data_IF_554340859605
#
_entry.id   IF_554340859605
#
_cell.length_a   1.000
_cell.length_b   1.000
_cell.length_c   1.000
_cell.angle_alpha   90.00
_cell.angle_beta   90.00
_cell.angle_gamma   90.00
#
_symmetry.space_group_name_H-M   'P 1'
#
loop_
_entity.id
_entity.type
_entity.pdbx_description
1 polymer ?
#
# COMPACT_ATOMS: atom_id res chain seq x y z
N UNK A 1 8.84 -26.73 -4.70
CA UNK A 1 8.98 -25.15 -4.52
C UNK A 1 7.70 -24.82 -6.07
N UNK A 2 6.31 -25.26 -5.90
CA UNK A 2 5.31 -25.07 -7.06
C UNK A 2 5.14 -23.17 -6.96
N UNK A 3 5.73 -22.69 -8.38
CA UNK A 3 5.36 -20.96 -8.46
C UNK A 3 3.76 -21.22 -8.72
N UNK A 4 2.77 -20.03 -7.70
CA UNK A 4 1.70 -20.51 -8.51
C UNK A 4 1.50 -19.03 -9.01
N UNK A 5 1.33 -19.71 -10.64
CA UNK A 5 1.14 -18.85 -11.75
C UNK A 5 -0.40 -18.29 -11.65
N UNK A 6 -0.45 -17.44 -11.09
CA UNK A 6 -1.97 -16.95 -11.12
C UNK A 6 -2.31 -16.70 -12.70
N UNK A 7 -2.94 -17.67 -13.47
CA UNK A 7 -3.27 -17.71 -14.42
C UNK A 7 -4.37 -16.54 -15.00
N UNK A 8 -4.39 -15.29 -15.44
CA UNK A 8 -5.03 -14.44 -15.48
C UNK A 8 -5.90 -14.71 -16.78
N UNK A 9 -5.68 -15.33 -17.65
CA UNK A 9 -6.38 -15.64 -19.04
C UNK A 9 -7.87 -15.90 -18.16
N UNK A 10 -7.88 -16.94 -16.85
CA UNK A 10 -9.24 -17.55 -16.73
C UNK A 10 -10.10 -17.20 -15.95
N UNK A 11 -9.75 -16.16 -14.81
CA UNK A 11 -10.49 -15.27 -13.44
C UNK A 11 -11.42 -14.48 -14.67
N UNK A 12 -11.39 -14.03 -15.71
CA UNK A 12 -12.04 -12.55 -16.57
C UNK A 12 -13.19 -13.67 -17.41
N UNK A 13 -13.12 -14.98 -17.97
CA UNK A 13 -13.69 -15.64 -19.18
C UNK A 13 -15.12 -15.88 -18.79
N UNK A 14 -15.63 -15.81 -17.64
CA UNK A 14 -17.23 -16.36 -17.64
C UNK A 14 -18.16 -14.87 -17.94
N UNK A 15 -18.03 -14.40 -18.90
CA UNK A 15 -19.93 -13.99 -19.42
C UNK A 15 -19.56 -13.52 -21.24
N UNK A 16 -20.33 -14.44 -21.80
CA UNK A 16 -20.88 -14.33 -22.91
C UNK A 16 -19.84 -14.50 -24.18
N UNK A 17 -19.81 -15.57 -25.04
CA UNK A 17 -19.25 -16.32 -26.48
C UNK A 17 -20.42 -15.01 -26.99
N UNK A 18 -19.76 -14.33 -27.63
CA UNK A 18 -19.75 -13.23 -29.22
C UNK A 18 -18.66 -13.54 -29.93
N UNK A 19 -18.46 -14.45 -30.83
CA UNK A 19 -17.53 -14.75 -32.23
C UNK A 19 -17.37 -13.20 -32.62
N UNK A 20 -17.18 -12.32 -32.99
CA UNK A 20 -16.82 -11.86 -33.95
C UNK A 20 -15.00 -11.15 -33.65
N UNK A 21 -13.88 -11.05 -33.97
CA UNK A 21 -12.53 -10.14 -34.22
C UNK A 21 -12.58 -8.62 -33.52
N UNK A 22 -12.34 -9.16 -32.16
CA UNK A 22 -12.18 -8.06 -31.42
C UNK A 22 -11.44 -8.16 -30.77
N UNK A 23 -10.04 -7.21 -31.11
CA UNK A 23 -8.78 -7.75 -30.67
C UNK A 23 -9.00 -6.80 -29.20
N UNK A 24 -8.65 -7.79 -28.00
CA UNK A 24 -8.93 -7.69 -26.87
C UNK A 24 -8.50 -6.18 -26.32
N UNK A 25 -9.39 -5.18 -25.78
CA UNK A 25 -8.52 -4.18 -24.99
C UNK A 25 -7.82 -4.47 -24.10
N UNK A 26 -6.51 -4.36 -24.09
CA UNK A 26 -5.68 -4.48 -22.24
C UNK A 26 -6.42 -3.57 -21.40
N UNK A 27 -6.65 -4.17 -20.44
CA UNK A 27 -7.36 -3.57 -19.26
C UNK A 27 -6.65 -2.36 -18.61
N UNK A 28 -7.05 -1.19 -18.71
CA UNK A 28 -6.63 -0.32 -18.28
C UNK A 28 -6.72 0.34 -16.83
N UNK A 29 -5.71 0.58 -16.13
CA UNK A 29 -5.59 0.38 -14.76
C UNK A 29 -4.55 2.01 -14.45
N UNK A 30 -5.37 2.95 -13.78
CA UNK A 30 -5.09 4.16 -13.56
C UNK A 30 -4.37 4.02 -11.94
N UNK A 31 -3.08 4.25 -11.95
CA UNK A 31 -2.44 4.69 -10.73
C UNK A 31 -2.06 6.12 -10.09
N UNK A 32 -2.68 6.44 -9.06
CA UNK A 32 -2.48 7.59 -8.84
C UNK A 32 -1.51 7.59 -7.41
N UNK A 33 -0.43 8.41 -7.48
CA UNK A 33 0.91 8.13 -6.88
C UNK A 33 1.93 7.07 -7.56
N UNK A 34 1.35 7.06 -8.74
CA UNK A 34 2.64 6.41 -9.67
C UNK A 34 4.19 6.19 -9.24
N UNK A 35 4.97 7.16 -8.81
CA UNK A 35 5.86 7.45 -8.79
C UNK A 35 6.31 7.72 -7.40
N UNK A 36 5.82 7.01 -6.41
CA UNK A 36 5.61 6.68 -5.36
C UNK A 36 6.39 5.23 -4.65
N UNK A 37 6.98 5.12 -3.75
CA UNK A 37 7.54 3.77 -3.63
C UNK A 37 6.79 2.57 -3.88
N UNK A 38 5.10 2.30 -3.26
CA UNK A 38 4.55 1.47 -3.80
C UNK A 38 4.51 1.55 -5.14
N UNK A 39 3.49 2.75 -5.61
CA UNK A 39 3.17 2.91 -6.76
C UNK A 39 4.56 2.47 -8.13
N UNK A 40 5.38 2.61 -7.62
CA UNK A 40 6.26 2.52 -8.87
C UNK A 40 6.25 0.73 -9.42
N UNK A 41 6.81 0.50 -7.83
CA UNK A 41 6.70 -1.22 -7.53
C UNK A 41 5.71 -2.17 -8.59
N UNK A 42 4.46 -1.32 -8.06
CA UNK A 42 3.02 -1.69 -8.69
C UNK A 42 2.96 -1.26 -10.26
N UNK A 43 3.28 -0.10 -10.61
CA UNK A 43 3.54 -0.23 -12.05
C UNK A 43 4.14 -0.78 -13.17
N UNK A 44 5.41 -1.25 -12.55
CA UNK A 44 6.29 -1.47 -13.15
C UNK A 44 5.82 -3.29 -13.70
N UNK A 45 5.15 -3.99 -12.11
CA UNK A 45 4.42 -5.38 -11.91
C UNK A 45 3.21 -5.28 -13.00
N UNK A 46 2.28 -4.46 -13.21
CA UNK A 46 1.14 -4.54 -13.81
C UNK A 46 1.60 -4.24 -15.85
N UNK A 47 2.49 -3.81 -15.50
CA UNK A 47 3.33 -3.89 -16.90
C UNK A 47 3.62 -5.07 -17.63
N UNK A 48 4.52 -5.58 -16.49
CA UNK A 48 5.36 -6.88 -16.41
C UNK A 48 4.04 -8.08 -16.75
N UNK A 49 3.00 -7.66 -16.28
CA UNK A 49 1.70 -8.94 -16.58
C UNK A 49 0.88 -8.76 -17.61
N UNK A 50 1.07 -7.61 -18.56
CA UNK A 50 1.13 -7.09 -20.12
C UNK A 50 -0.53 -5.70 -20.08
N UNK A 51 -0.94 -5.84 -18.61
CA UNK A 51 -1.82 -4.61 -18.50
C UNK A 51 -1.55 -3.24 -18.98
N UNK A 52 -1.79 -2.30 -19.24
CA UNK A 52 -1.78 -1.01 -19.90
C UNK A 52 -2.23 0.11 -18.40
N UNK A 53 -1.18 0.93 -18.19
CA UNK A 53 -1.70 1.65 -16.48
C UNK A 53 -1.41 3.26 -17.34
N UNK A 54 -2.46 3.66 -16.79
CA UNK A 54 -2.21 5.30 -16.83
C UNK A 54 -1.95 5.71 -15.72
N UNK A 55 -0.81 6.48 -15.52
CA UNK A 55 -0.15 7.44 -14.32
C UNK A 55 -0.60 8.71 -14.04
N UNK A 56 -0.87 9.16 -13.07
CA UNK A 56 -1.70 10.14 -11.89
C UNK A 56 -0.78 10.23 -10.82
N UNK A 57 0.61 11.39 -11.22
CA UNK A 57 1.68 11.86 -10.18
C UNK A 57 1.47 13.30 -10.10
N UNK A 58 1.75 14.14 -9.10
CA UNK A 58 2.42 15.24 -9.20
C UNK A 58 4.07 15.67 -9.56
N UNK A 59 4.64 14.10 -9.88
CA UNK A 59 6.14 14.70 -9.83
C UNK A 59 6.57 13.90 -11.97
N UNK A 60 5.31 13.90 -12.29
CA UNK A 60 5.71 13.59 -13.64
C UNK A 60 5.52 14.52 -14.18
N UNK A 61 5.64 14.86 -15.50
CA UNK A 61 6.12 15.76 -16.73
C UNK A 61 5.49 15.70 -17.77
N UNK A 62 4.47 16.51 -17.64
CA UNK A 62 3.51 17.48 -17.31
C UNK A 62 3.00 16.85 -16.12
N UNK A 63 2.93 17.17 -14.40
CA UNK A 63 2.18 17.27 -13.40
C UNK A 63 1.03 16.90 -13.89
N UNK A 64 0.15 15.55 -13.34
CA UNK A 64 -1.33 15.17 -13.07
C UNK A 64 -1.61 15.34 -11.80
N UNK A 65 -2.75 16.14 -11.40
CA UNK A 65 -3.43 16.45 -10.35
C UNK A 65 -4.53 15.59 -10.15
N UNK A 66 -4.77 15.25 -9.20
CA UNK A 66 -6.01 14.55 -8.94
C UNK A 66 -7.48 15.21 -9.31
N UNK A 67 -7.14 16.83 -9.23
CA UNK A 67 -8.27 17.44 -9.66
C UNK A 67 -8.46 17.95 -10.98
N UNK A 68 -7.65 17.18 -12.18
CA UNK A 68 -7.71 16.49 -13.34
C UNK A 68 -8.26 15.19 -13.49
N UNK A 69 -8.35 14.49 -12.65
CA UNK A 69 -8.57 12.80 -13.07
C UNK A 69 -9.79 12.53 -13.27
N UNK A 70 -9.11 12.21 -14.98
CA UNK A 70 -9.98 11.74 -15.99
C UNK A 70 -10.65 10.35 -15.34
N UNK A 71 -11.50 9.76 -15.56
CA UNK A 71 -12.04 8.28 -15.64
C UNK A 71 -12.54 7.54 -16.93
N UNK A 72 -12.59 8.34 -18.00
CA UNK A 72 -12.00 8.10 -19.64
C UNK A 72 -11.21 6.80 -19.72
N UNK A 73 -11.88 5.56 -19.96
CA UNK A 73 -11.10 4.36 -20.77
C UNK A 73 -10.36 3.59 -19.22
N UNK A 74 -10.55 4.10 -17.97
CA UNK A 74 -10.35 3.36 -17.00
C UNK A 74 -11.29 2.03 -16.27
N UNK A 75 -9.93 1.26 -16.30
CA UNK A 75 -10.88 -0.25 -16.14
C UNK A 75 -10.88 -0.72 -14.17
N UNK A 76 -9.38 0.38 -13.94
CA UNK A 76 -9.40 -0.18 -12.31
C UNK A 76 -8.73 1.12 -11.94
N UNK A 77 -9.26 1.55 -10.56
CA UNK A 77 -8.27 2.75 -9.81
C UNK A 77 -7.20 1.85 -8.48
N UNK A 78 -6.06 2.46 -8.39
CA UNK A 78 -5.50 2.26 -7.32
C UNK A 78 -5.18 3.33 -6.74
N UNK A 79 -5.46 4.14 -5.85
CA UNK A 79 -5.13 5.26 -5.56
C UNK A 79 -4.34 5.08 -4.05
N UNK A 80 -2.72 5.58 -4.24
CA UNK A 80 -1.92 5.50 -3.90
C UNK A 80 -0.73 6.93 -3.55
N UNK A 81 -1.77 8.06 -3.98
CA UNK A 81 -1.09 9.62 -3.99
C UNK A 81 -1.54 9.65 -2.38
N UNK A 82 -0.93 9.71 -1.69
CA UNK A 82 -1.11 9.97 0.37
C UNK A 82 0.08 10.89 0.76
N UNK A 83 0.27 11.49 1.57
CA UNK A 83 0.84 11.98 2.78
C UNK A 83 1.08 10.83 3.61
N UNK A 84 2.00 10.10 4.11
CA UNK A 84 2.11 9.02 4.92
C UNK A 84 3.07 9.17 6.26
N UNK A 85 3.37 10.53 6.38
CA UNK A 85 4.29 10.44 7.64
C UNK A 85 3.49 10.97 9.23
N UNK A 86 3.29 9.93 10.07
CA UNK A 86 2.62 10.66 11.23
C UNK A 86 2.81 11.90 11.69
N UNK A 87 4.36 11.90 12.13
CA UNK A 87 5.15 13.39 13.14
C UNK A 87 4.32 14.32 11.94
N UNK A 88 5.08 14.55 11.01
CA UNK A 88 4.29 15.98 9.91
C UNK A 88 3.18 15.69 10.08
N UNK A 89 2.10 15.10 9.86
CA UNK A 89 0.67 15.04 10.09
C UNK A 89 0.03 15.79 11.44
N UNK A 90 1.04 15.90 12.47
CA UNK A 90 0.97 16.91 13.77
C UNK A 90 1.56 18.27 13.46
N UNK A 91 2.35 18.76 12.73
CA UNK A 91 3.12 19.86 12.19
C UNK A 91 2.00 20.19 11.18
N UNK A 92 1.10 19.74 10.35
CA UNK A 92 0.60 20.65 9.42
C UNK A 92 -0.60 19.67 9.10
N UNK A 93 -1.60 19.69 10.49
CA UNK A 93 -2.85 18.67 9.75
C UNK A 93 -3.77 19.07 8.45
N UNK A 94 -3.67 20.64 8.11
CA UNK A 94 -4.51 20.66 7.22
C UNK A 94 -4.35 20.41 6.03
N UNK A 95 -2.64 20.36 5.55
CA UNK A 95 -2.24 19.67 4.54
C UNK A 95 -2.54 18.11 4.14
N UNK A 96 -2.27 17.65 5.30
CA UNK A 96 -2.93 16.00 5.27
C UNK A 96 -4.33 15.86 5.29
N UNK A 97 -5.37 16.56 6.20
CA UNK A 97 -6.81 17.18 5.35
C UNK A 97 -6.62 16.97 3.83
N UNK A 98 -6.27 18.33 3.52
CA UNK A 98 -6.71 18.33 2.10
C UNK A 98 -6.07 17.20 0.81
N UNK A 99 -4.88 16.93 1.42
CA UNK A 99 -4.48 15.57 0.05
C UNK A 99 -5.19 14.33 0.79
N UNK A 100 -5.25 13.79 1.36
CA UNK A 100 -5.80 12.37 2.62
C UNK A 100 -6.96 11.87 2.11
N UNK A 101 -7.70 13.57 2.37
CA UNK A 101 -9.47 13.75 2.72
C UNK A 101 -9.81 14.11 1.36
N UNK A 102 -9.96 15.15 1.38
CA UNK A 102 -10.56 15.89 -0.29
C UNK A 102 -10.11 14.79 -1.29
N UNK A 103 -8.69 14.80 -1.87
CA UNK A 103 -8.74 14.22 -3.03
C UNK A 103 -8.79 12.80 -2.84
N UNK A 104 -9.01 12.06 -1.52
CA UNK A 104 -9.04 10.69 -1.63
C UNK A 104 -10.61 10.89 -1.92
N UNK A 105 -11.63 11.10 -1.26
CA UNK A 105 -13.26 11.69 -1.21
C UNK A 105 -13.59 11.72 -2.64
N UNK A 106 -12.70 12.64 -3.79
CA UNK A 106 -12.78 13.15 -5.18
C UNK A 106 -13.05 12.10 -5.59
N UNK A 107 -11.70 11.11 -5.43
CA UNK A 107 -11.39 9.80 -6.63
C UNK A 107 -12.38 8.54 -6.03
N UNK A 108 -12.68 9.07 -4.84
CA UNK A 108 -13.69 7.33 -4.33
C UNK A 108 -14.91 7.75 -4.84
N UNK A 109 -15.60 9.35 -5.03
CA UNK A 109 -17.03 9.51 -5.94
C UNK A 109 -16.77 9.68 -7.32
N UNK A 110 -15.58 9.54 -7.92
CA UNK A 110 -15.92 9.63 -9.74
C UNK A 110 -15.33 8.14 -9.80
N UNK A 111 -15.04 7.09 -8.93
CA UNK A 111 -15.06 5.82 -9.20
C UNK A 111 -16.33 5.15 -9.08
N UNK A 112 -17.52 5.50 -8.01
CA UNK A 112 -18.40 5.29 -7.60
C UNK A 112 -19.28 5.46 -9.06
N UNK A 113 -19.43 6.70 -9.32
CA UNK A 113 -20.41 7.25 -10.14
C UNK A 113 -20.11 6.95 -11.80
N UNK A 114 -18.80 6.18 -11.92
CA UNK A 114 -18.30 5.30 -13.30
C UNK A 114 -18.10 4.12 -13.26
N UNK A 115 -19.09 3.77 -11.56
CA UNK A 115 -18.60 2.14 -11.42
C UNK A 115 -17.52 1.67 -11.69
N UNK A 116 -16.48 1.92 -11.94
CA UNK A 116 -15.47 1.69 -11.07
C UNK A 116 -14.77 1.17 -10.17
N UNK A 117 -14.10 0.05 -10.08
CA UNK A 117 -13.43 -0.40 -9.02
C UNK A 117 -12.44 -0.41 -8.24
N UNK A 118 -12.22 0.65 -7.48
CA UNK A 118 -11.28 1.11 -6.68
C UNK A 118 -10.45 0.07 -5.21
N UNK A 119 -9.26 0.09 -5.20
CA UNK A 119 -8.30 -0.05 -3.93
C UNK A 119 -7.64 1.08 -3.62
N UNK A 120 -7.95 1.72 -2.81
CA UNK A 120 -7.52 3.02 -2.38
C UNK A 120 -6.02 2.63 -0.92
N UNK A 121 -5.00 3.25 -0.46
CA UNK A 121 -3.78 3.24 0.43
C UNK A 121 -4.89 3.61 1.76
N UNK A 122 -5.34 2.82 2.69
CA UNK A 122 -5.16 3.31 4.27
C UNK A 122 -3.93 3.20 4.69
N UNK A 123 -3.96 2.72 6.33
CA UNK A 123 -3.08 2.82 7.41
C UNK A 123 -3.48 1.35 8.33
N UNK A 124 -2.40 0.66 8.90
CA UNK A 124 -2.40 0.15 10.27
C UNK A 124 -2.79 1.04 10.95
N UNK A 125 -2.74 2.72 11.52
CA UNK A 125 -2.88 3.79 12.47
C UNK A 125 -4.57 3.87 12.43
N UNK A 126 -5.09 3.48 11.45
CA UNK A 126 -6.67 2.99 11.66
C UNK A 126 -7.40 2.15 12.78
N UNK A 127 -6.57 1.45 13.39
CA UNK A 127 -6.55 0.99 14.40
C UNK A 127 -6.48 1.77 15.76
N UNK A 128 -5.81 2.83 15.77
CA UNK A 128 -5.40 3.63 16.73
C UNK A 128 -5.85 5.14 16.68
N UNK A 129 -6.60 5.51 15.36
CA UNK A 129 -6.67 6.44 14.20
C UNK A 129 -6.85 7.94 15.19
N UNK A 130 -7.05 8.15 16.51
CA UNK A 130 -7.08 9.49 17.37
C UNK A 130 -5.81 10.07 17.85
N UNK A 131 -4.76 8.54 17.73
CA UNK A 131 -3.39 9.44 18.12
C UNK A 131 -2.31 10.42 17.23
N UNK A 132 -3.43 10.53 16.22
CA UNK A 132 -2.96 11.30 14.84
C UNK A 132 -3.24 12.45 13.55
N UNK A 133 -3.55 13.45 13.36
CA UNK A 133 -4.15 13.11 12.16
C UNK A 133 -4.11 12.59 10.93
N UNK A 134 -2.95 11.98 10.42
CA UNK A 134 -3.33 11.14 9.54
C UNK A 134 -3.52 9.99 9.82
N UNK A 135 -3.78 9.17 11.03
CA UNK A 135 -4.95 8.43 11.10
C UNK A 135 -6.26 8.86 11.12
N UNK A 136 -6.54 9.97 11.47
CA UNK A 136 -7.83 10.27 11.27
C UNK A 136 -8.33 10.41 9.83
N UNK A 137 -7.13 11.04 9.33
CA UNK A 137 -7.39 10.75 7.86
C UNK A 137 -7.74 9.69 6.87
N UNK A 138 -7.41 8.72 7.26
CA UNK A 138 -7.46 7.19 6.89
C UNK A 138 -8.54 6.96 7.02
N UNK A 139 -9.02 7.17 8.61
CA UNK A 139 -10.50 7.08 9.10
C UNK A 139 -11.25 7.33 8.22
N UNK A 140 -11.44 8.48 8.12
CA UNK A 140 -12.40 9.14 7.29
C UNK A 140 -12.58 8.43 5.67
N UNK A 141 -11.53 8.07 5.24
CA UNK A 141 -11.42 7.67 3.90
C UNK A 141 -12.34 6.18 3.81
N UNK A 142 -12.40 5.94 4.75
CA UNK A 142 -12.96 3.78 5.53
C UNK A 142 -14.10 4.48 5.52
N UNK A 143 -14.91 5.75 6.28
CA UNK A 143 -16.08 5.70 6.81
C UNK A 143 -16.59 6.19 5.25
N UNK A 144 -16.25 6.89 4.27
CA UNK A 144 -16.50 7.48 2.93
C UNK A 144 -16.49 7.07 2.13
N UNK A 145 -16.15 5.59 1.92
CA UNK A 145 -16.01 4.71 0.90
C UNK A 145 -16.87 3.84 0.76
N UNK A 146 -17.57 3.60 -1.00
CA UNK A 146 -18.63 2.85 -1.07
C UNK A 146 -17.96 1.63 -1.64
N UNK A 147 -19.48 0.71 -2.11
CA UNK A 147 -19.26 -0.59 -2.28
C UNK A 147 -18.93 -1.14 -3.11
N UNK A 148 -18.00 -0.31 -4.07
CA UNK A 148 -17.36 -0.99 -4.84
C UNK A 148 -15.70 -0.34 -4.71
N UNK A 149 -14.98 -0.36 -3.23
CA UNK A 149 -13.92 0.34 -3.15
C UNK A 149 -13.57 -0.55 -1.72
N UNK A 150 -12.46 -0.52 -1.80
CA UNK A 150 -11.92 -1.41 -0.32
C UNK A 150 -10.46 -0.88 -0.15
N UNK A 151 -10.48 -0.82 1.47
CA UNK A 151 -8.97 0.04 2.03
C UNK A 151 -8.07 -0.98 1.91
N UNK A 152 -6.54 -0.71 1.79
CA UNK A 152 -5.30 -1.38 1.63
C UNK A 152 -4.79 -0.55 3.40
N UNK A 153 -4.74 -1.34 4.08
CA UNK A 153 -4.42 -1.26 5.71
C UNK A 153 -3.08 -1.54 5.41
N UNK A 154 -2.07 -0.59 5.21
CA UNK A 154 -0.64 -1.00 5.17
C UNK A 154 -0.12 -0.80 6.57
N UNK A 155 0.76 -1.74 7.00
CA UNK A 155 1.73 -1.34 8.32
C UNK A 155 2.82 -0.97 7.99
N UNK A 156 4.11 -1.12 8.30
CA UNK A 156 5.44 -0.60 7.88
C UNK A 156 6.02 -1.37 6.69
N UNK A 157 5.86 -0.84 5.49
CA UNK A 157 6.53 -1.21 4.04
C UNK A 157 7.71 -0.67 4.01
N UNK A 158 8.63 -2.12 3.84
CA UNK A 158 10.13 -1.64 3.60
C UNK A 158 10.51 -2.28 1.78
N UNK A 159 11.53 -2.14 1.86
CA UNK A 159 12.51 -2.72 0.10
C UNK A 159 12.90 -1.34 -0.63
N UNK A 160 13.49 -1.85 -1.75
CA UNK A 160 14.05 -1.55 -2.52
C UNK A 160 13.31 0.11 -3.25
N UNK A 161 13.67 1.15 -2.98
CA UNK A 161 13.37 2.14 -2.99
C UNK A 161 12.43 2.96 -1.77
N UNK A 162 12.38 2.22 -0.96
CA UNK A 162 11.83 2.75 0.80
C UNK A 162 12.72 4.01 0.60
N UNK A 163 12.01 5.26 1.03
CA UNK A 163 12.58 6.44 1.42
C UNK A 163 13.79 6.85 2.39
N UNK A 164 14.66 7.32 2.13
CA UNK A 164 16.34 7.08 3.14
C UNK A 164 15.63 7.45 4.46
N UNK A 165 14.58 8.26 4.68
CA UNK A 165 14.22 8.50 6.43
C UNK A 165 13.58 7.53 7.05
N UNK A 166 13.29 6.47 6.56
CA UNK A 166 12.37 5.12 7.15
C UNK A 166 13.29 4.55 7.72
N UNK A 167 12.65 3.67 9.24
CA UNK A 167 13.49 2.92 9.85
C UNK A 167 14.18 1.83 9.14
N UNK A 168 13.75 0.82 8.23
CA UNK A 168 15.05 0.16 7.37
C UNK A 168 16.27 1.06 6.86
N UNK A 169 16.10 1.64 6.08
CA UNK A 169 17.16 2.14 5.26
C UNK A 169 17.78 2.95 5.98
N UNK A 170 17.57 3.61 7.34
CA UNK A 170 18.08 4.24 8.22
C UNK A 170 19.26 3.58 8.92
N UNK A 171 18.34 1.96 9.08
CA UNK A 171 19.17 1.33 9.84
C UNK A 171 20.22 0.51 9.26
N UNK A 172 20.39 -0.12 7.54
CA UNK A 172 21.45 -0.58 7.35
C UNK A 172 22.68 0.44 6.37
N UNK A 173 22.16 1.88 6.72
CA UNK A 173 22.82 3.20 5.78
C UNK A 173 23.33 3.72 7.49
N UNK A 174 23.09 3.04 8.74
CA UNK A 174 24.14 2.81 9.68
C UNK A 174 23.56 4.56 10.69
N UNK A 175 22.20 5.33 9.95
CA UNK A 175 22.08 6.46 10.74
C UNK A 175 20.69 6.16 11.58
N UNK A 176 20.61 5.13 12.34
CA UNK A 176 19.56 5.09 13.64
C UNK A 176 20.36 5.22 14.66
N UNK A 177 20.19 6.34 15.92
CA UNK A 177 21.29 7.40 16.69
C UNK A 177 20.52 5.95 18.12
N UNK A 178 19.11 5.50 18.09
CA UNK A 178 18.22 5.44 18.87
C UNK A 178 17.54 4.32 18.55
N UNK A 179 16.91 3.48 19.43
CA UNK A 179 15.73 2.66 19.32
C UNK A 179 14.62 2.68 19.92
N UNK A 180 13.23 2.30 20.20
CA UNK A 180 11.95 2.34 20.95
C UNK A 180 11.85 1.10 20.71
N UNK A 181 11.08 0.51 21.95
CA UNK A 181 10.36 -0.79 22.13
C UNK A 181 8.87 -0.75 21.21
N UNK A 182 8.97 -0.07 20.77
CA UNK A 182 7.11 -0.17 19.29
C UNK A 182 7.45 -1.07 18.83
N UNK A 183 6.38 -2.27 19.16
CA UNK A 183 6.35 -3.12 18.11
C UNK A 183 5.84 -2.76 16.68
N UNK A 184 6.67 -3.22 15.82
CA UNK A 184 6.03 -3.16 13.89
C UNK A 184 5.89 -4.01 13.13
N UNK A 185 4.91 -4.22 12.70
CA UNK A 185 4.66 -5.28 11.31
C UNK A 185 5.39 -4.76 10.45
N UNK A 186 6.45 -5.24 9.99
CA UNK A 186 7.50 -4.75 8.66
C UNK A 186 7.11 -5.98 7.63
N UNK A 187 6.65 -5.33 6.36
CA UNK A 187 6.39 -6.06 4.86
C UNK A 187 6.99 -5.66 3.91
N UNK A 188 7.66 -6.90 3.40
CA UNK A 188 8.36 -6.28 2.10
C UNK A 188 7.60 -5.59 0.79
N UNK A 189 7.71 -4.59 0.07
CA UNK A 189 7.22 -4.24 -0.76
C UNK A 189 6.33 -4.87 -2.20
N UNK A 190 7.40 -6.25 -1.98
CA UNK A 190 7.11 -6.93 -3.23
C UNK A 190 5.53 -7.45 -2.58
N UNK A 191 5.71 -8.49 -1.22
CA UNK A 191 4.71 -8.40 -0.81
C UNK A 191 3.02 -7.74 -0.74
N UNK A 192 3.04 -6.93 -0.17
CA UNK A 192 2.07 -5.75 -0.91
C UNK A 192 1.92 -5.77 -2.10
N UNK A 193 2.63 -5.91 -3.24
CA UNK A 193 2.10 -6.04 -4.55
C UNK A 193 1.81 -7.01 -4.86
N UNK A 194 1.80 -8.20 -4.32
CA UNK A 194 1.51 -9.57 -4.58
C UNK A 194 -0.40 -9.38 -3.73
N UNK A 195 -0.36 -8.60 -2.78
CA UNK A 195 -1.85 -8.80 -1.82
C UNK A 195 -2.56 -7.90 -2.57
N UNK A 196 -2.38 -6.49 -3.64
CA UNK A 196 -2.41 -5.63 -4.50
C UNK A 196 -3.11 -6.46 -5.68
N UNK A 197 -2.60 -7.10 -6.05
CA UNK A 197 -2.75 -8.35 -7.15
C UNK A 197 -3.66 -9.55 -6.88
N UNK A 198 -3.81 -9.73 -5.87
CA UNK A 198 -4.74 -10.86 -4.80
C UNK A 198 -6.14 -10.53 -4.91
N UNK A 199 -6.10 -9.08 -4.77
CA UNK A 199 -7.54 -8.37 -4.54
C UNK A 199 -8.34 -8.01 -5.75
N UNK A 200 -7.06 -7.54 -6.61
CA UNK A 200 -7.57 -7.08 -8.02
C UNK A 200 -8.54 -8.30 -8.91
N UNK A 201 -7.54 -9.05 -8.36
CA UNK A 201 -8.23 -10.70 -9.13
C UNK A 201 -9.52 -10.85 -8.55
N UNK A 202 -10.35 -10.34 -7.93
CA UNK A 202 -11.47 -10.71 -7.32
C UNK A 202 -12.26 -9.95 -7.89
N UNK A 203 -13.89 -10.08 -7.46
CA UNK A 203 -14.80 -9.52 -7.46
C UNK A 203 -15.06 -8.41 -6.61
N UNK A 204 -14.64 -7.19 -6.47
CA UNK A 204 -14.62 -6.04 -5.62
C UNK A 204 -16.14 -5.92 -4.58
N UNK A 205 -16.53 -6.32 -5.29
CA UNK A 205 -18.02 -5.91 -4.30
C UNK A 205 -18.22 -7.78 -3.45
N UNK A 206 -17.67 -8.41 -3.50
CA UNK A 206 -17.79 -9.89 -2.85
C UNK A 206 -16.31 -9.46 -1.65
N UNK A 207 -15.82 -8.21 -1.95
CA UNK A 207 -14.33 -7.61 -0.54
C UNK A 207 -15.01 -7.86 0.24
N UNK A 208 -14.35 -7.76 1.57
CA UNK A 208 -14.30 -7.06 2.63
C UNK A 208 -14.33 -5.55 2.50
N UNK A 209 -14.59 -4.41 3.48
CA UNK A 209 -14.40 -2.92 3.02
C UNK A 209 -12.89 -2.83 2.92
N UNK A 210 -12.51 -3.73 3.93
CA UNK A 210 -10.75 -3.01 4.33
C UNK A 210 -9.99 -4.32 4.46
N UNK A 211 -8.73 -4.61 4.25
CA UNK A 211 -7.92 -5.92 4.25
C UNK A 211 -7.12 -4.84 5.31
N UNK A 212 -6.33 -5.66 6.48
CA UNK A 212 -4.97 -5.45 6.81
C UNK A 212 -4.02 -5.83 6.15
N UNK A 213 -2.65 -5.28 5.58
CA UNK A 213 -1.47 -5.68 5.02
C UNK A 213 -0.44 -5.47 5.26
N UNK A 214 0.21 -6.45 6.23
CA UNK A 214 0.87 -7.04 7.08
C UNK A 214 1.35 -8.56 6.64
N UNK A 215 2.23 -8.86 7.99
CA UNK A 215 3.41 -10.16 8.06
C UNK A 215 2.18 -10.90 8.89
N UNK A 216 1.36 -9.72 9.83
CA UNK A 216 0.91 -10.65 10.76
C UNK A 216 2.09 -10.92 12.02
N UNK A 217 2.84 -10.68 11.83
CA UNK A 217 4.57 -10.77 12.99
C UNK A 217 4.61 -9.33 12.95
N UNK A 218 4.68 -8.74 14.33
CA UNK A 218 4.96 -7.89 14.86
C UNK A 218 6.61 -7.66 15.61
N UNK A 219 7.84 -7.05 15.22
CA UNK A 219 8.84 -6.84 15.81
C UNK A 219 9.41 -5.90 16.41
N UNK A 220 9.78 -5.77 17.32
CA UNK A 220 9.97 -4.60 18.02
C UNK A 220 11.60 -3.78 17.23
N UNK A 221 11.55 -2.62 17.14
CA UNK A 221 12.96 -2.12 16.60
C UNK A 221 13.89 -2.29 17.07
N UNK A 222 14.02 -2.34 18.87
CA UNK A 222 15.16 -2.83 19.42
C UNK A 222 16.12 -4.16 18.74
N UNK A 223 14.82 -4.93 18.53
CA UNK A 223 15.34 -6.46 17.55
C UNK A 223 16.12 -6.56 17.03
N UNK A 224 15.45 -5.36 15.76
CA UNK A 224 15.69 -5.32 14.10
C UNK A 224 17.21 -4.74 14.31
N UNK A 225 17.32 -3.79 15.56
CA UNK A 225 18.78 -3.17 15.38
C UNK A 225 20.08 -4.40 15.86
N UNK A 226 19.54 -5.12 16.70
CA UNK A 226 20.42 -6.38 17.36
C UNK A 226 20.91 -7.12 16.09
N UNK A 227 19.49 -7.53 15.45
CA UNK A 227 19.84 -8.76 14.21
C UNK A 227 20.92 -7.81 13.12
N UNK A 228 20.96 -6.40 12.72
CA UNK A 228 21.65 -5.40 12.15
C UNK A 228 23.20 -5.23 13.04
N UNK A 229 23.00 -6.19 13.99
CA UNK A 229 24.58 -5.97 14.55
C UNK A 229 24.52 -4.07 15.67
N UNK A 230 23.66 -4.15 15.82
CA UNK A 230 23.68 -2.70 16.62
C UNK A 230 23.03 -2.72 18.22
N UNK A 231 23.62 -2.17 18.91
CA UNK A 231 23.21 -1.63 20.26
C UNK A 231 23.02 -0.56 20.30
N UNK A 232 21.75 0.08 20.65
CA UNK A 232 21.53 1.65 20.42
C UNK A 232 20.91 1.95 21.53
N UNK A 233 20.85 3.48 22.27
CA UNK A 233 19.84 3.46 23.24
C UNK A 233 18.80 3.47 23.49
N UNK A 234 17.74 2.95 23.71
CA UNK A 234 16.35 2.75 24.06
C UNK A 234 15.51 4.13 24.55
N UNK A 235 14.65 4.76 23.85
CA UNK A 235 13.87 5.87 24.12
C UNK A 235 12.61 5.51 24.49
N UNK A 236 12.19 6.56 25.20
CA UNK A 236 10.34 6.42 24.42
C UNK A 236 10.17 6.84 23.78
N UNK A 237 8.92 5.77 23.00
CA UNK A 237 8.15 6.71 21.16
C UNK A 237 7.72 7.50 21.52
N UNK A 238 7.12 8.14 20.57
CA UNK A 238 6.40 9.17 20.21
C UNK A 238 4.53 8.60 20.49
N UNK A 239 4.44 9.87 21.68
CA UNK A 239 2.64 9.36 21.64
C UNK A 239 1.71 9.64 20.67
N UNK A 240 2.22 9.36 19.55
CA UNK A 240 1.66 10.18 18.38
C UNK A 240 1.29 8.59 17.33
N UNK A 241 2.01 8.24 18.05
CA UNK A 241 2.30 6.59 17.34
C UNK A 241 1.45 5.18 18.28
N UNK A 242 1.10 4.48 17.74
CA UNK A 242 0.52 2.90 18.68
C UNK A 242 2.11 2.46 18.76
N UNK A 243 1.61 1.85 20.22
CA UNK A 243 2.97 0.93 20.68
C UNK A 243 3.06 -0.33 19.73
N UNK A 244 2.34 -0.71 19.35
CA UNK A 244 2.01 -2.09 18.24
C UNK A 244 1.03 -1.92 16.93
N UNK A 245 1.59 -2.27 15.60
CA UNK A 245 0.65 -2.09 14.60
C UNK A 245 0.79 -3.55 14.09
N UNK A 246 0.63 -4.53 14.68
CA UNK A 246 0.64 -5.97 14.10
C UNK A 246 -0.56 -6.14 13.08
N UNK A 247 -0.59 -6.13 11.85
CA UNK A 247 -1.73 -6.20 11.34
C UNK A 247 -2.68 -7.79 11.47
N UNK A 248 -3.74 -7.88 11.40
CA UNK A 248 -4.34 -9.24 11.28
C UNK A 248 -4.55 -9.64 9.54
N UNK A 249 -4.36 -10.78 9.50
CA UNK A 249 -4.04 -10.70 7.71
C UNK A 249 -5.02 -12.22 7.76
N UNK A 250 -5.79 -12.10 8.28
CA UNK A 250 -6.79 -13.47 8.41
C UNK A 250 -7.54 -13.64 7.26
N UNK A 251 -8.22 -12.36 7.01
CA UNK A 251 -8.93 -12.22 5.64
C UNK A 251 -8.23 -12.23 4.77
N UNK A 252 -7.03 -11.82 4.55
CA UNK A 252 -6.28 -12.13 3.48
C UNK A 252 -6.11 -13.30 2.71
N UNK A 253 -5.24 -14.65 4.01
CA UNK A 253 -5.01 -15.33 3.87
C UNK A 253 -6.45 -16.64 3.44
N UNK A 254 -7.10 -16.04 3.61
CA UNK A 254 -8.95 -16.47 3.06
C UNK A 254 -9.06 -16.55 1.61
N UNK A 255 -8.18 -15.65 1.07
CA UNK A 255 -8.04 -14.87 -0.29
C UNK A 255 -7.09 -16.27 -0.94
N UNK A 256 -6.20 -16.74 0.04
CA UNK A 256 -5.12 -17.58 -0.60
C UNK A 256 -4.06 -16.44 -0.88
N UNK A 257 -3.43 -15.35 -0.03
CA UNK A 257 -2.13 -14.77 0.02
C UNK A 257 -2.04 -14.66 1.26
N UNK A 258 -0.36 -14.80 0.98
CA UNK A 258 0.03 -14.64 2.60
C UNK A 258 1.67 -13.91 1.96
N UNK A 259 1.74 -13.28 2.87
CA UNK A 259 3.60 -12.70 3.17
C UNK A 259 4.74 -13.49 2.98
N UNK A 260 5.58 -13.72 2.03
CA UNK A 260 7.00 -14.44 1.58
C UNK A 260 8.66 -13.77 2.33
N UNK A 261 8.36 -12.82 2.49
CA UNK A 261 10.09 -12.28 2.86
C UNK A 261 9.64 -11.64 4.23
N UNK A 262 10.70 -12.61 4.81
CA UNK A 262 10.69 -12.01 6.26
C UNK A 262 11.78 -11.15 6.39
N UNK A 263 11.68 -10.12 7.51
CA UNK A 263 12.49 -8.97 7.64
C UNK A 263 13.61 -9.34 8.30
N UNK A 264 13.81 -10.43 9.22
CA UNK A 264 15.02 -10.37 9.85
C UNK A 264 15.89 -10.98 8.50
N UNK A 265 15.70 -11.85 7.89
CA UNK A 265 16.09 -12.75 6.56
C UNK A 265 16.80 -11.73 5.52
N UNK A 266 16.33 -10.19 5.07
CA UNK A 266 16.20 -9.43 4.53
C UNK A 266 17.01 -8.57 5.34
N UNK A 267 17.46 -8.11 6.38
CA UNK A 267 18.31 -7.36 6.87
C UNK A 267 19.67 -8.54 7.24
N UNK A 268 19.68 -9.20 7.33
CA UNK A 268 20.73 -10.32 7.69
C UNK A 268 21.74 -10.45 5.89
N UNK A 269 20.74 -10.06 5.64
CA UNK A 269 21.07 -10.52 3.78
C UNK A 269 21.91 -9.27 3.19
N UNK A 270 21.39 -7.97 3.85
CA UNK A 270 21.99 -6.51 3.36
C UNK A 270 23.11 -6.41 4.06
N UNK A 271 23.24 -6.99 5.44
CA UNK A 271 24.34 -6.63 6.23
C UNK A 271 25.98 -7.96 6.25
N UNK A 272 25.38 -8.58 5.82
CA UNK A 272 26.37 -9.75 5.77
C UNK A 272 27.30 -9.12 4.24
N UNK A 273 28.60 -8.85 4.21
CA UNK A 273 29.58 -7.97 3.77
C UNK A 273 29.69 -9.54 2.50
N UNK A 274 29.46 -9.23 0.87
CA UNK A 274 29.81 -10.23 0.19
C UNK A 274 31.02 -10.07 -0.60
#
# INVERSE_FOLDING_TARGET
>A
MRKVLYNWTNLWYNNTIIEENIMERKKNVAITGSRGFIGGHLKDRLIQDGMDVTEWDLRQDPPKSIEDFDPNHVDYVIHLAAYANVRQSIEDPQKYWKNNVENTTRIQKICHYNNIPLLYASSSCIHNWWLSPYGTTKKVNEETAFENQVALRFTTVYGDGARENMFIPKLLSHQVEYVTRHVRDFIHVKDVIEAIICLMSKNIRQLEKAYDIGTGTGNTVEDLAIIAGYTLPVKDGDACEAANNTADITEMKKLGWSPTVDVNDYIIKQTIPH
#
